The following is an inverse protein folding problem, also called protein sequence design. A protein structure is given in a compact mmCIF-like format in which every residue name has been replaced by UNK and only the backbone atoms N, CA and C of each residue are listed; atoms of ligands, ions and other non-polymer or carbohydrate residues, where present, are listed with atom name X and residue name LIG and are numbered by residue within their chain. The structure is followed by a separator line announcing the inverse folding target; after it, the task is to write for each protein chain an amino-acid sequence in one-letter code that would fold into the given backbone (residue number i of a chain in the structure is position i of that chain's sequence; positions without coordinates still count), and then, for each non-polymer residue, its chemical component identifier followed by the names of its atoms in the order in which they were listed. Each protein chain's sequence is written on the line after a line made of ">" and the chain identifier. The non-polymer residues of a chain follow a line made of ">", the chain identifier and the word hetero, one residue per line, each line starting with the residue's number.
data_IF_648697418463
#
_entry.id   IF_648697418463
#
_cell.length_a   1.000
_cell.length_b   1.000
_cell.length_c   1.000
_cell.angle_alpha   90.00
_cell.angle_beta   90.00
_cell.angle_gamma   90.00
#
_symmetry.space_group_name_H-M   'P 1'
#
loop_
_entity.id
_entity.type
_entity.pdbx_description
1 polymer ?
#
# COMPACT_ATOMS: atom_id res chain seq x y z
N UNK A 1 -9.54 -5.19 11.15
CA UNK A 1 -8.09 -4.41 10.77
C UNK A 1 -7.87 -3.74 9.92
N UNK A 2 -7.14 -2.59 11.18
CA UNK A 2 -7.88 -0.93 10.70
C UNK A 2 -7.32 -0.37 9.25
N UNK A 3 -7.71 0.09 8.57
CA UNK A 3 -7.95 0.99 7.40
C UNK A 3 -6.86 1.63 8.13
N UNK A 4 -5.69 1.77 8.01
CA UNK A 4 -4.85 3.18 8.60
C UNK A 4 -4.47 3.42 6.88
N UNK A 5 -5.07 4.50 5.90
CA UNK A 5 -4.83 4.83 5.23
C UNK A 5 -3.70 5.66 5.63
N UNK A 6 -2.21 5.35 4.65
CA UNK A 6 -1.07 6.56 5.07
C UNK A 6 -1.64 8.04 4.87
N UNK A 7 -1.12 8.99 5.84
CA UNK A 7 -1.50 10.27 5.42
C UNK A 7 -1.42 10.56 3.61
N UNK A 8 -0.19 10.48 3.50
CA UNK A 8 0.25 10.61 2.16
C UNK A 8 -1.03 10.42 0.85
N UNK A 9 -1.61 9.20 1.17
CA UNK A 9 -2.59 9.09 0.24
C UNK A 9 -3.45 9.59 0.66
N UNK A 10 -4.29 9.51 1.32
CA UNK A 10 -5.15 10.85 1.95
C UNK A 10 -5.08 12.22 0.95
N UNK A 11 -3.55 12.63 1.05
CA UNK A 11 -3.28 13.83 0.61
C UNK A 11 -3.44 14.52 -0.90
N UNK A 12 -2.64 13.15 -1.23
CA UNK A 12 -2.80 12.94 -3.03
C UNK A 12 -4.51 12.44 -3.08
N UNK A 13 -5.02 12.40 -3.02
CA UNK A 13 -6.64 12.35 -3.55
C UNK A 13 -7.08 13.75 -3.09
N UNK A 14 -6.42 14.54 -2.21
CA UNK A 14 -7.37 15.98 -2.22
C UNK A 14 -6.94 16.51 -3.23
N UNK A 15 -5.69 16.25 -3.84
CA UNK A 15 -4.53 17.17 -4.72
C UNK A 15 -5.19 16.87 -5.91
N UNK A 16 -5.35 15.56 -6.30
CA UNK A 16 -5.92 14.91 -7.54
C UNK A 16 -7.71 15.83 -8.02
N UNK A 17 -8.15 15.59 -6.75
CA UNK A 17 -9.88 16.32 -6.63
C UNK A 17 -9.46 17.79 -7.04
N UNK A 18 -9.02 18.69 -6.52
CA UNK A 18 -8.77 20.21 -6.67
C UNK A 18 -8.05 20.16 -8.27
N UNK A 19 -6.92 19.25 -8.70
CA UNK A 19 -6.71 19.58 -10.28
C UNK A 19 -7.98 19.83 -10.91
N UNK A 20 -8.30 18.37 -10.80
CA UNK A 20 -9.83 18.22 -11.38
C UNK A 20 -10.82 19.41 -11.76
N UNK A 21 -11.11 19.74 -10.56
CA UNK A 21 -11.95 21.02 -9.82
C UNK A 21 -11.75 22.42 -10.83
N UNK A 22 -10.30 22.14 -10.84
CA UNK A 22 -9.44 23.51 -11.38
C UNK A 22 -9.61 23.57 -12.85
N UNK A 23 -9.08 22.37 -13.91
CA UNK A 23 -9.48 22.53 -14.76
C UNK A 23 -10.95 22.13 -15.59
N UNK A 24 -11.88 21.30 -14.60
CA UNK A 24 -13.28 21.53 -14.79
C UNK A 24 -13.65 23.18 -14.99
N UNK A 25 -13.12 23.96 -14.57
CA UNK A 25 -13.68 24.95 -14.19
C UNK A 25 -15.13 25.26 -12.98
N UNK A 26 -14.89 24.23 -12.31
CA UNK A 26 -15.92 24.26 -10.88
C UNK A 26 -14.88 24.66 -9.51
N UNK A 27 -13.92 25.28 -9.48
CA UNK A 27 -13.54 26.02 -8.63
C UNK A 27 -13.74 27.63 -8.37
N UNK A 28 -14.26 28.23 -7.19
CA UNK A 28 -14.48 29.54 -7.28
C UNK A 28 -13.06 30.46 -7.42
N UNK A 29 -12.97 31.26 -8.76
CA UNK A 29 -12.07 32.18 -8.92
C UNK A 29 -11.08 32.44 -7.98
N UNK A 30 -11.64 32.91 -6.35
CA UNK A 30 -10.55 32.99 -5.83
C UNK A 30 -9.78 31.94 -5.49
N UNK A 31 -10.68 30.85 -5.34
CA UNK A 31 -9.83 29.65 -5.17
C UNK A 31 -8.94 29.57 -6.29
N UNK A 32 -9.16 29.52 -7.08
CA UNK A 32 -8.28 29.12 -8.62
C UNK A 32 -7.12 30.26 -7.89
N UNK A 33 -7.15 31.76 -8.26
CA UNK A 33 -6.02 32.03 -8.04
C UNK A 33 -5.28 31.70 -6.81
N UNK A 34 -5.49 31.44 -5.46
CA UNK A 34 -4.61 31.15 -4.61
C UNK A 34 -4.11 29.51 -5.22
N UNK A 35 -4.93 28.88 -5.67
CA UNK A 35 -4.37 27.46 -5.73
C UNK A 35 -2.89 27.60 -7.15
N UNK A 36 -3.47 28.51 -7.85
CA UNK A 36 -2.42 28.99 -9.09
C UNK A 36 -1.07 29.60 -8.65
N UNK A 37 -1.00 30.37 -7.38
CA UNK A 37 0.12 30.69 -6.87
C UNK A 37 0.77 29.92 -5.94
N UNK A 38 0.41 29.24 -5.37
CA UNK A 38 0.70 28.17 -4.21
C UNK A 38 1.37 27.00 -5.22
N UNK A 39 1.05 26.71 -6.24
CA UNK A 39 1.31 25.85 -7.43
C UNK A 39 2.04 25.96 -8.28
N UNK A 40 2.79 27.92 -8.71
CA UNK A 40 3.17 28.18 -9.71
C UNK A 40 4.63 27.89 -9.88
N UNK A 41 5.25 26.94 -9.22
CA UNK A 41 6.76 26.39 -8.93
C UNK A 41 6.48 24.93 -9.33
N UNK A 42 5.61 24.47 -9.14
CA UNK A 42 5.33 22.65 -9.37
C UNK A 42 5.12 22.39 -10.48
N UNK A 43 6.37 21.71 -11.33
CA UNK A 43 6.63 21.57 -12.60
C UNK A 43 5.28 20.63 -12.73
N UNK A 44 4.82 19.39 -11.99
CA UNK A 44 4.15 18.45 -12.26
C UNK A 44 2.54 18.92 -12.41
N UNK A 45 2.42 19.99 -11.27
CA UNK A 45 0.63 20.22 -11.59
C UNK A 45 0.76 21.28 -12.86
N UNK A 46 1.98 22.14 -13.14
CA UNK A 46 1.61 22.75 -14.60
C UNK A 46 1.53 21.61 -15.93
N UNK A 47 2.44 20.98 -15.75
CA UNK A 47 2.98 19.98 -16.84
C UNK A 47 1.18 18.98 -17.10
N UNK A 48 0.51 18.94 -15.59
CA UNK A 48 -0.82 18.11 -15.48
C UNK A 48 -1.90 18.83 -16.12
N UNK A 49 -1.56 20.39 -15.93
CA UNK A 49 -3.09 21.35 -16.10
C UNK A 49 -2.77 21.27 -17.85
N UNK A 50 -1.81 21.42 -18.06
CA UNK A 50 -1.36 21.51 -19.62
C UNK A 50 -2.06 20.28 -20.48
N UNK A 51 -1.46 19.02 -20.05
CA UNK A 51 -2.16 18.37 -20.48
C UNK A 51 -3.43 17.79 -20.55
N UNK A 52 -4.14 18.41 -19.76
CA UNK A 52 -5.95 18.11 -19.09
C UNK A 52 -6.19 19.13 -19.84
N UNK A 53 -5.94 19.86 -20.00
CA UNK A 53 -6.40 20.82 -21.18
C UNK A 53 -6.49 20.92 -22.82
N UNK A 54 -5.74 20.05 -23.21
CA UNK A 54 -5.21 19.43 -24.46
C UNK A 54 -6.56 18.45 -24.65
N UNK A 55 -6.91 17.98 -23.64
CA UNK A 55 -7.85 16.78 -23.74
C UNK A 55 -9.22 17.52 -24.12
N UNK A 56 -10.02 16.85 -25.33
CA UNK A 56 -11.67 17.50 -25.82
C UNK A 56 -12.51 16.81 -24.67
N UNK A 57 -12.27 15.48 -24.23
CA UNK A 57 -13.12 14.35 -23.62
C UNK A 57 -12.68 14.31 -21.89
N UNK A 58 -12.70 15.31 -21.14
CA UNK A 58 -12.22 15.48 -19.36
C UNK A 58 -12.54 14.24 -19.30
N UNK A 59 -14.02 14.13 -19.16
CA UNK A 59 -15.22 12.83 -18.80
C UNK A 59 -14.64 11.53 -18.89
N UNK A 60 -14.30 11.76 -20.31
CA UNK A 60 -13.94 10.08 -20.61
C UNK A 60 -12.44 9.66 -19.71
N UNK A 61 -11.83 10.99 -19.80
CA UNK A 61 -10.06 10.30 -18.87
C UNK A 61 -10.14 10.52 -17.53
N UNK A 62 -11.11 11.33 -16.88
CA UNK A 62 -11.50 11.09 -15.42
C UNK A 62 -12.03 9.89 -15.10
N UNK A 63 -13.05 8.68 -15.98
CA UNK A 63 -13.70 7.51 -15.48
C UNK A 63 -12.60 6.69 -15.78
N UNK A 64 -11.54 6.89 -16.75
CA UNK A 64 -10.38 6.22 -16.86
C UNK A 64 -9.61 6.03 -15.85
N UNK A 65 -9.32 7.40 -15.39
CA UNK A 65 -8.61 7.39 -13.99
C UNK A 65 -9.33 6.70 -12.84
N UNK A 66 -10.13 6.48 -12.55
CA UNK A 66 -10.72 5.66 -11.70
C UNK A 66 -11.00 4.40 -11.74
N UNK A 67 -11.55 3.65 -12.57
CA UNK A 67 -10.83 2.87 -13.20
C UNK A 67 -9.39 2.10 -12.48
N UNK A 68 -8.36 2.95 -13.13
CA UNK A 68 -7.04 2.68 -13.03
C UNK A 68 -6.82 2.79 -11.65
N UNK A 69 -6.88 3.74 -10.46
CA UNK A 69 -7.22 3.69 -9.37
C UNK A 69 -7.69 2.66 -8.70
N UNK A 70 -9.19 2.15 -8.98
CA UNK A 70 -9.30 1.07 -8.03
C UNK A 70 -8.80 -0.47 -8.72
N UNK A 71 -8.33 -0.54 -10.01
CA UNK A 71 -7.11 -1.67 -10.46
C UNK A 71 -5.54 -1.65 -9.38
N UNK A 72 -5.11 -0.59 -9.41
CA UNK A 72 -4.21 -0.46 -8.96
C UNK A 72 -4.45 -0.65 -7.54
N UNK A 73 -5.07 -0.22 -6.23
CA UNK A 73 -5.83 -0.75 -5.24
C UNK A 73 -6.24 -2.25 -5.11
N UNK A 74 -6.66 -2.67 -6.33
CA UNK A 74 -6.94 -4.30 -6.19
C UNK A 74 -5.59 -5.14 -6.61
N UNK A 75 -4.51 -4.61 -7.24
CA UNK A 75 -3.36 -5.19 -7.14
C UNK A 75 -2.47 -5.28 -6.80
N UNK A 76 -1.97 -3.57 -5.38
CA UNK A 76 -1.68 -3.91 -4.58
C UNK A 76 -2.24 -4.69 -3.09
N UNK A 77 -3.90 -4.17 -2.93
CA UNK A 77 -3.80 -5.43 -2.20
C UNK A 77 -4.17 -7.03 -2.20
N UNK A 78 -4.01 -7.12 -3.45
CA UNK A 78 -3.79 -8.91 -3.63
C UNK A 78 -2.20 -8.84 -3.07
N UNK A 79 -1.36 -8.11 -3.38
CA UNK A 79 -0.34 -9.28 -2.96
C UNK A 79 0.42 -8.64 -1.70
N UNK A 80 -0.55 -7.23 -0.93
CA UNK A 80 -0.59 -7.80 0.57
C UNK A 80 -1.31 -9.04 1.24
N UNK A 81 -1.74 -9.45 0.45
CA UNK A 81 -2.86 -11.19 0.78
C UNK A 81 -1.49 -12.10 0.93
N UNK A 82 -0.55 -12.19 -0.22
CA UNK A 82 0.53 -13.37 -0.35
C UNK A 82 1.31 -13.37 0.77
N UNK A 83 1.28 -12.73 1.69
CA UNK A 83 1.75 -12.95 3.22
C UNK A 83 1.06 -14.03 4.08
N UNK A 84 0.68 -14.79 3.63
CA UNK A 84 0.51 -16.30 4.53
C UNK A 84 0.92 -17.80 4.62
N UNK A 85 2.36 -17.33 4.07
CA UNK A 85 3.49 -18.37 4.38
C UNK A 85 4.21 -18.24 5.44
N UNK A 86 3.03 -19.04 6.59
CA UNK A 86 3.43 -19.02 8.11
C UNK A 86 2.91 -20.91 7.78
N UNK A 87 2.63 -21.34 6.18
CA UNK A 87 1.74 -23.19 7.18
C UNK A 87 3.05 -23.73 6.23
N UNK A 88 3.80 -23.83 6.87
CA UNK A 88 5.03 -24.67 6.73
C UNK A 88 5.79 -25.19 7.84
N UNK A 89 5.91 -24.64 9.46
CA UNK A 89 7.06 -24.61 9.95
C UNK A 89 6.92 -25.86 10.89
N UNK A 90 5.50 -25.79 11.43
CA UNK A 90 4.86 -26.88 12.70
C UNK A 90 5.70 -28.36 11.89
N UNK A 91 5.84 -28.87 10.73
CA UNK A 91 6.89 -30.15 10.79
C UNK A 91 8.21 -30.02 11.65
N UNK A 92 8.64 -28.85 11.21
CA UNK A 92 10.20 -28.76 11.67
C UNK A 92 10.19 -28.30 13.17
N UNK A 93 8.68 -28.02 13.92
CA UNK A 93 8.82 -27.62 15.23
C UNK A 93 8.76 -28.91 16.02
N UNK A 94 7.52 -29.98 15.87
CA UNK A 94 7.80 -31.79 15.96
C UNK A 94 8.73 -32.19 16.05
N UNK A 95 9.50 -31.73 14.68
CA UNK A 95 11.02 -32.67 14.72
C UNK A 95 11.87 -32.42 15.84
N UNK A 96 12.42 -30.88 15.79
CA UNK A 96 12.96 -30.06 16.99
C UNK A 96 13.02 -30.74 18.46
N UNK A 97 11.92 -31.00 18.84
CA UNK A 97 11.23 -30.91 20.16
C UNK A 97 11.22 -32.18 20.34
N UNK A 98 10.84 -33.58 19.61
CA UNK A 98 11.48 -34.76 19.19
C UNK A 98 13.01 -35.13 19.37
N UNK A 99 13.93 -34.41 18.97
CA UNK A 99 15.40 -34.54 18.95
C UNK A 99 15.71 -34.20 20.32
N UNK A 100 15.38 -33.22 20.55
CA UNK A 100 15.54 -32.31 21.97
C UNK A 100 15.12 -33.22 23.33
N UNK A 101 14.17 -33.73 23.31
CA UNK A 101 13.41 -34.84 24.02
C UNK A 101 14.64 -36.74 24.13
N UNK A 102 14.71 -36.89 22.76
CA UNK A 102 15.71 -37.64 22.68
C UNK A 102 17.08 -37.45 23.26
N UNK A 103 17.29 -36.49 23.10
CA UNK A 103 18.74 -35.93 23.81
C UNK A 103 18.62 -35.72 25.24
N UNK A 104 17.50 -35.34 26.19
CA UNK A 104 17.72 -35.51 27.57
C UNK A 104 17.21 -37.40 27.85
N UNK A 105 16.54 -37.70 27.28
CA UNK A 105 16.89 -39.01 27.75
C UNK A 105 18.10 -39.28 27.67
N UNK A 106 18.37 -39.61 26.56
CA UNK A 106 19.93 -39.94 26.61
C UNK A 106 21.01 -39.57 27.75
N UNK A 107 20.37 -38.45 28.23
CA UNK A 107 21.73 -37.43 29.00
C UNK A 107 20.81 -38.16 30.25
N UNK A 108 19.60 -38.29 30.79
CA UNK A 108 18.98 -39.33 32.11
C UNK A 108 19.99 -40.65 32.55
N UNK A 109 19.63 -41.26 31.07
CA UNK A 109 20.31 -42.87 30.89
C UNK A 109 22.10 -42.56 31.44
N UNK A 110 22.71 -42.06 30.74
CA UNK A 110 23.86 -41.99 30.75
C UNK A 110 24.00 -41.27 32.52
N UNK A 111 23.71 -40.73 33.09
CA UNK A 111 23.91 -40.06 34.45
C UNK A 111 23.48 -40.68 35.33
N UNK A 112 22.59 -41.52 34.96
CA UNK A 112 21.71 -42.20 36.12
C UNK A 112 22.31 -43.76 36.09
N UNK A 113 22.68 -43.90 35.00
CA UNK A 113 23.08 -45.56 34.40
C UNK A 113 24.93 -45.70 35.15
N UNK A 114 25.51 -44.51 35.00
CA UNK A 114 27.07 -44.44 35.27
C UNK A 114 27.19 -44.34 37.04
N UNK A 115 25.84 -43.63 38.04
CA UNK A 115 26.01 -43.94 39.10
C UNK A 115 25.40 -44.79 40.03
N UNK A 116 24.95 -45.84 38.86
CA UNK A 116 24.63 -47.40 40.17
C UNK A 116 26.32 -48.13 39.83
#
# INVERSE_FOLDING_TARGET
>A
MSKHKIPYQKERLNEEEQLWNYVSGSMPPDKAHDTESDKLDDPFWNDAVEGLEQLEDKQKIKNITVQLQQQIRKQTASKGKKKKGIQGHWQGMVITVLLLLLIVICYLFFHFGVKR
#
